data_IF_748061169616
#
_entry.id   IF_748061169616
#
_cell.length_a   1.000
_cell.length_b   1.000
_cell.length_c   1.000
_cell.angle_alpha   90.00
_cell.angle_beta   90.00
_cell.angle_gamma   90.00
#
_symmetry.space_group_name_H-M   'P 1'
#
loop_
_entity.id
_entity.type
_entity.pdbx_description
1 polymer ?
#
# COMPACT_ATOMS: atom_id res chain seq x y z
N UNK A 1 12.14 -12.40 20.95
CA UNK A 1 11.93 -11.06 20.08
C UNK A 1 11.06 -11.98 19.07
N UNK A 2 10.88 -10.63 17.75
CA UNK A 2 10.63 -11.33 16.93
C UNK A 2 11.77 -12.06 15.69
N UNK A 3 11.75 -13.00 15.16
CA UNK A 3 12.99 -13.22 14.16
C UNK A 3 12.35 -12.82 12.67
N UNK A 4 13.19 -11.79 12.13
CA UNK A 4 13.32 -11.31 10.81
C UNK A 4 14.18 -11.70 10.04
N UNK A 5 13.76 -12.37 8.75
CA UNK A 5 15.01 -12.99 7.75
C UNK A 5 14.16 -11.76 6.40
N UNK A 6 15.22 -11.02 6.45
CA UNK A 6 14.97 -10.18 5.11
C UNK A 6 15.64 -10.88 3.89
N UNK A 7 15.19 -10.19 2.66
CA UNK A 7 16.31 -10.96 1.05
C UNK A 7 16.15 -12.38 0.83
N UNK A 8 15.17 -12.57 1.53
CA UNK A 8 14.60 -13.89 1.79
C UNK A 8 13.83 -14.55 0.19
N UNK A 9 13.98 -15.71 -0.35
CA UNK A 9 12.54 -15.80 -1.16
C UNK A 9 12.17 -17.56 -0.68
N UNK A 10 10.60 -17.12 -0.90
CA UNK A 10 10.01 -18.74 -0.35
C UNK A 10 9.58 -19.43 -1.25
N UNK A 11 10.19 -20.42 -1.51
CA UNK A 11 10.42 -21.58 -2.61
C UNK A 11 8.78 -22.14 -2.65
N UNK A 12 8.62 -23.01 -1.15
CA UNK A 12 7.75 -24.43 -0.82
C UNK A 12 6.58 -23.86 0.44
N UNK A 13 5.50 -23.83 0.54
CA UNK A 13 4.79 -23.82 1.77
C UNK A 13 4.30 -25.23 1.33
N UNK A 14 4.73 -25.62 2.71
CA UNK A 14 3.66 -27.65 2.32
C UNK A 14 3.11 -27.55 3.94
N UNK A 15 1.71 -27.91 3.25
CA UNK A 15 0.69 -28.48 4.96
C UNK A 15 0.98 -30.36 5.03
N UNK A 16 1.53 -29.70 6.51
CA UNK A 16 1.46 -31.57 7.37
C UNK A 16 0.16 -31.88 8.01
N UNK A 17 0.88 -32.70 8.36
CA UNK A 17 0.11 -33.27 9.92
C UNK A 17 0.83 -32.92 10.72
N UNK A 18 2.43 -32.49 11.01
CA UNK A 18 2.70 -31.41 12.02
C UNK A 18 2.63 -30.06 11.89
N UNK A 19 2.21 -29.52 11.13
CA UNK A 19 2.01 -27.86 9.98
C UNK A 19 2.67 -27.58 9.35
N UNK A 20 2.47 -26.45 8.75
CA UNK A 20 3.42 -26.19 7.46
C UNK A 20 4.97 -25.79 7.95
N UNK A 21 5.26 -26.82 6.27
CA UNK A 21 7.00 -25.85 6.62
C UNK A 21 7.07 -25.67 5.16
N UNK A 22 7.87 -24.02 5.68
CA UNK A 22 8.25 -22.99 5.09
C UNK A 22 9.60 -23.51 4.44
N UNK A 23 10.05 -23.18 3.01
CA UNK A 23 11.17 -23.68 2.31
C UNK A 23 11.59 -21.78 1.42
N UNK A 24 12.62 -21.86 2.11
CA UNK A 24 13.07 -20.56 1.51
C UNK A 24 14.72 -20.75 1.23
N UNK A 25 15.56 -19.77 0.37
CA UNK A 25 16.63 -19.47 0.29
C UNK A 25 16.74 -17.98 0.85
N UNK A 26 17.65 -18.09 2.04
CA UNK A 26 18.04 -16.41 2.84
C UNK A 26 18.83 -15.48 1.42
N UNK A 27 19.08 -14.78 1.83
CA UNK A 27 19.57 -13.25 1.55
C UNK A 27 21.29 -13.61 0.65
N UNK A 28 21.69 -15.15 1.55
CA UNK A 28 23.01 -15.57 1.29
C UNK A 28 22.85 -16.72 -0.47
N UNK A 29 21.40 -17.43 -0.43
CA UNK A 29 21.33 -17.86 -1.22
C UNK A 29 21.37 -19.49 -0.73
N UNK A 30 21.35 -19.64 0.58
CA UNK A 30 21.13 -20.72 1.56
C UNK A 30 19.94 -21.19 1.51
N UNK A 31 19.80 -22.57 1.41
CA UNK A 31 18.17 -23.33 1.24
C UNK A 31 18.50 -23.58 2.91
N UNK A 32 16.60 -23.25 3.20
CA UNK A 32 16.62 -22.90 4.78
C UNK A 32 15.17 -23.44 4.42
N UNK A 33 15.17 -24.05 6.13
CA UNK A 33 13.59 -24.50 6.44
C UNK A 33 13.31 -24.21 7.98
N UNK A 34 11.53 -23.99 8.04
CA UNK A 34 10.64 -23.78 9.25
C UNK A 34 9.89 -24.25 9.01
N UNK A 35 9.69 -25.23 10.43
CA UNK A 35 8.27 -25.95 10.40
C UNK A 35 7.39 -24.46 11.49
N UNK A 36 6.45 -24.32 10.95
CA UNK A 36 5.57 -23.35 11.82
C UNK A 36 3.73 -24.31 11.52
N UNK A 37 3.41 -23.74 12.92
CA UNK A 37 1.93 -23.98 13.04
C UNK A 37 0.65 -23.75 12.12
N UNK A 38 1.16 -22.11 11.60
CA UNK A 38 0.18 -21.35 11.11
C UNK A 38 1.44 -20.23 10.09
N UNK A 39 0.98 -20.66 8.60
CA UNK A 39 1.60 -19.39 7.92
C UNK A 39 0.03 -18.22 7.62
N UNK A 40 0.54 -17.13 7.86
CA UNK A 40 0.29 -15.81 7.43
C UNK A 40 0.66 -14.76 6.03
N UNK A 41 -0.07 -15.32 5.03
CA UNK A 41 0.53 -14.95 3.91
C UNK A 41 0.02 -13.03 3.70
N UNK A 42 0.96 -12.31 3.79
CA UNK A 42 0.63 -10.89 4.03
C UNK A 42 1.82 -10.00 2.86
N UNK A 43 1.39 -10.48 1.49
CA UNK A 43 2.14 -10.03 0.53
C UNK A 43 2.32 -9.02 -0.11
N UNK A 44 0.99 -8.33 0.66
CA UNK A 44 0.59 -6.97 -0.28
C UNK A 44 -1.62 -7.16 -0.36
N UNK A 45 -1.50 -5.76 -1.02
CA UNK A 45 -3.38 -6.40 -1.68
C UNK A 45 -3.31 -5.67 -3.37
N UNK A 46 -4.57 -6.38 -4.32
CA UNK A 46 -4.61 -5.91 -5.28
C UNK A 46 -5.62 -5.16 -5.41
N UNK A 47 -5.85 -4.50 -6.39
CA UNK A 47 -7.25 -4.03 -6.67
C UNK A 47 -8.55 -4.80 -6.83
N UNK A 48 -9.59 -4.73 -6.37
CA UNK A 48 -10.59 -5.76 -6.84
C UNK A 48 -11.44 -5.40 -8.06
N UNK A 49 -11.29 -5.77 -9.01
CA UNK A 49 -11.86 -5.24 -10.07
C UNK A 49 -12.59 -6.48 -11.10
N UNK A 50 -12.49 -7.80 -10.83
CA UNK A 50 -13.06 -9.09 -11.08
C UNK A 50 -14.60 -8.65 -10.59
N UNK A 51 -15.54 -9.27 -12.27
CA UNK A 51 -17.06 -9.46 -12.04
C UNK A 51 -17.48 -7.86 -12.04
N UNK A 52 -17.04 -7.06 -12.18
CA UNK A 52 -17.71 -5.48 -12.29
C UNK A 52 -18.00 -5.23 -13.43
N UNK A 53 -18.07 -6.09 -14.69
CA UNK A 53 -18.69 -5.81 -15.88
C UNK A 53 -17.86 -4.47 -16.52
N UNK A 54 -17.02 -4.29 -16.21
CA UNK A 54 -15.58 -3.15 -16.44
C UNK A 54 -15.56 -3.67 -18.43
N UNK A 55 -16.00 -4.79 -18.57
CA UNK A 55 -15.46 -5.06 -20.39
C UNK A 55 -16.78 -4.28 -20.87
N UNK A 56 -17.27 -3.78 -20.33
CA UNK A 56 -19.02 -3.24 -20.66
C UNK A 56 -18.78 -1.87 -20.84
N UNK A 57 -18.25 -1.37 -20.58
CA UNK A 57 -17.37 0.15 -20.42
C UNK A 57 -16.16 0.47 -20.66
N UNK A 58 -15.89 1.64 -20.85
CA UNK A 58 -14.35 2.52 -21.48
C UNK A 58 -13.89 2.40 -20.44
N UNK A 59 -13.77 2.40 -19.17
CA UNK A 59 -12.95 2.51 -18.09
C UNK A 59 -11.46 1.39 -18.19
N UNK A 60 -10.25 2.28 -18.40
CA UNK A 60 -9.38 1.76 -18.52
C UNK A 60 -8.41 1.24 -16.99
N UNK A 61 -8.07 -0.09 -16.96
CA UNK A 61 -7.78 -0.75 -15.52
C UNK A 61 -5.93 -1.55 -16.25
N UNK A 62 -5.31 -2.22 -15.24
CA UNK A 62 -4.52 -2.80 -15.32
C UNK A 62 -4.36 -3.19 -13.46
N UNK A 63 -3.29 -4.13 -13.73
CA UNK A 63 -2.59 -5.17 -12.29
C UNK A 63 -2.84 -4.32 -11.33
N UNK A 64 -2.35 -2.75 -11.15
CA UNK A 64 -2.14 -1.70 -10.35
C UNK A 64 -3.79 -1.17 -9.74
N UNK A 65 -4.37 -0.62 -10.65
CA UNK A 65 -6.08 -0.16 -10.46
C UNK A 65 -6.49 0.11 -11.98
N UNK A 66 -7.51 0.67 -11.41
CA UNK A 66 -8.50 1.58 -11.86
C UNK A 66 -7.75 3.12 -12.53
N UNK A 67 -7.58 3.12 -14.17
CA UNK A 67 -7.03 4.32 -14.45
C UNK A 67 -8.26 5.70 -13.78
N UNK A 68 -7.86 6.60 -13.39
CA UNK A 68 -8.50 8.04 -12.80
C UNK A 68 -7.68 9.17 -12.92
N UNK A 69 -8.47 10.34 -13.35
CA UNK A 69 -7.67 11.53 -13.44
C UNK A 69 -7.67 12.28 -12.10
N UNK A 70 -7.08 13.41 -11.81
CA UNK A 70 -6.92 14.01 -10.60
C UNK A 70 -8.20 14.53 -10.01
N UNK A 71 -9.38 14.18 -10.79
CA UNK A 71 -10.72 14.52 -10.27
C UNK A 71 -11.50 13.01 -9.84
N UNK A 72 -10.44 12.01 -10.17
CA UNK A 72 -11.01 10.64 -9.80
C UNK A 72 -12.00 10.05 -10.50
N UNK A 73 -12.19 10.86 -11.62
CA UNK A 73 -12.74 10.19 -13.16
C UNK A 73 -12.09 9.42 -14.07
N UNK A 74 -12.57 8.16 -14.15
CA UNK A 74 -11.90 7.07 -15.01
C UNK A 74 -12.44 7.73 -16.31
N UNK A 75 -11.71 6.83 -17.43
CA UNK A 75 -11.76 6.78 -18.88
C UNK A 75 -13.58 7.01 -19.43
N UNK A 76 -14.19 5.92 -18.89
CA UNK A 76 -15.66 6.59 -18.49
C UNK A 76 -15.91 7.61 -18.00
N UNK A 77 -16.78 8.82 -19.25
CA UNK A 77 -17.24 10.01 -18.39
C UNK A 77 -18.49 9.90 -17.04
N UNK A 78 -19.18 8.68 -17.31
CA UNK A 78 -20.22 8.64 -16.19
C UNK A 78 -19.48 7.58 -14.74
N UNK A 79 -18.46 7.43 -14.97
CA UNK A 79 -17.66 6.22 -13.66
C UNK A 79 -16.39 6.72 -12.85
N UNK A 80 -16.33 6.57 -11.57
CA UNK A 80 -15.68 7.49 -10.85
C UNK A 80 -15.54 5.73 -10.13
N UNK A 81 -13.86 6.32 -9.80
CA UNK A 81 -13.12 5.06 -8.73
C UNK A 81 -12.69 5.73 -7.86
N UNK A 82 -12.75 5.13 -6.30
CA UNK A 82 -11.79 6.00 -4.88
C UNK A 82 -11.48 4.32 -4.68
N UNK A 83 -10.53 4.83 -3.72
CA UNK A 83 -9.70 3.88 -2.80
C UNK A 83 -8.50 2.99 -3.18
N UNK A 84 -8.51 1.73 -2.93
CA UNK A 84 -7.63 1.23 -2.88
C UNK A 84 -7.39 0.50 -4.34
N UNK A 85 -8.86 0.28 -4.86
CA UNK A 85 -9.51 0.10 -6.46
C UNK A 85 -8.42 0.98 -7.97
N UNK A 86 -8.03 2.29 -7.41
CA UNK A 86 -7.40 3.66 -7.78
C UNK A 86 -5.69 3.05 -7.82
N UNK A 87 -5.43 2.01 -7.13
CA UNK A 87 -4.02 1.63 -6.71
C UNK A 87 -3.69 2.46 -5.72
N UNK A 88 -1.92 2.77 -5.49
CA UNK A 88 -1.35 3.33 -4.38
C UNK A 88 -1.78 4.92 -4.03
N UNK A 89 -1.78 5.09 -2.96
CA UNK A 89 -1.99 4.32 -1.60
C UNK A 89 -2.90 3.85 -1.29
N UNK A 90 -2.79 2.95 -0.63
CA UNK A 90 -3.70 2.25 -0.44
C UNK A 90 -4.04 2.18 1.51
N UNK A 91 -4.18 3.73 1.84
CA UNK A 91 -5.30 3.49 3.30
C UNK A 91 -6.19 4.17 3.50
N UNK A 92 -7.01 3.39 4.75
CA UNK A 92 -8.47 3.99 4.71
C UNK A 92 -8.84 5.49 4.93
N UNK A 93 -7.89 5.95 5.20
CA UNK A 93 -7.96 8.01 5.71
C UNK A 93 -7.88 8.20 3.91
N UNK A 94 -7.19 7.95 3.32
CA UNK A 94 -7.21 8.06 2.00
C UNK A 94 -8.11 7.42 0.81
N UNK A 95 -8.91 6.79 0.66
CA UNK A 95 -10.16 6.33 1.02
C UNK A 95 -10.91 6.89 0.85
N UNK A 96 -11.41 7.68 2.44
CA UNK A 96 -12.43 8.43 2.80
C UNK A 96 -12.11 10.11 2.46
N UNK A 97 -10.63 10.49 1.94
CA UNK A 97 -10.45 11.56 1.53
C UNK A 97 -11.38 11.96 0.60
N UNK A 98 -10.95 11.13 -0.90
CA UNK A 98 -11.08 10.25 -2.40
C UNK A 98 -12.79 10.80 -2.46
N UNK A 99 -13.11 10.07 -1.64
CA UNK A 99 -14.96 9.68 -1.27
C UNK A 99 -15.76 10.95 -1.06
N UNK A 100 -14.72 11.78 -0.03
CA UNK A 100 -15.57 12.87 0.35
C UNK A 100 -15.41 14.07 -0.44
N UNK A 101 -13.75 14.23 -1.23
CA UNK A 101 -13.61 15.24 -2.40
C UNK A 101 -14.90 14.83 -3.74
N UNK A 102 -14.84 13.93 -3.91
CA UNK A 102 -15.70 13.23 -5.33
C UNK A 102 -17.30 13.46 -4.55
N UNK A 103 -17.66 13.35 -3.84
CA UNK A 103 -18.95 13.56 -3.28
C UNK A 103 -19.43 15.18 -3.28
N UNK A 104 -18.04 15.60 -2.54
CA UNK A 104 -18.55 17.29 -2.88
C UNK A 104 -18.15 18.25 -4.55
N UNK A 105 -17.80 17.07 -5.04
CA UNK A 105 -17.32 17.49 -6.90
C UNK A 105 -18.91 17.30 -7.40
N UNK A 106 -19.57 15.96 -7.10
CA UNK A 106 -20.48 15.93 -7.46
C UNK A 106 -22.04 16.68 -7.45
N UNK A 107 -21.54 17.42 -6.13
CA UNK A 107 -22.68 17.81 -5.82
C UNK A 107 -22.44 19.81 -5.95
N UNK A 108 -21.50 20.21 -6.93
CA UNK A 108 -21.13 21.47 -7.37
C UNK A 108 -20.35 22.42 -6.38
N UNK A 109 -20.12 21.91 -5.03
CA UNK A 109 -18.95 22.27 -4.03
C UNK A 109 -17.40 22.83 -4.40
N UNK A 110 -16.89 23.62 -3.85
CA UNK A 110 -15.52 23.86 -3.96
C UNK A 110 -14.84 22.32 -3.31
N UNK A 111 -13.88 21.81 -4.61
CA UNK A 111 -13.40 20.78 -4.16
C UNK A 111 -11.65 20.84 -4.01
N UNK A 112 -11.22 20.31 -3.41
CA UNK A 112 -9.63 19.67 -3.17
C UNK A 112 -9.54 18.66 -3.02
N UNK A 113 -8.98 17.56 -4.16
CA UNK A 113 -8.77 16.17 -3.87
C UNK A 113 -7.82 16.16 -3.39
N UNK A 114 -7.17 15.43 -2.94
CA UNK A 114 -6.35 14.74 -1.91
C UNK A 114 -5.32 14.53 -2.57
N UNK A 115 -3.87 14.83 -2.67
CA UNK A 115 -2.52 14.60 -2.82
C UNK A 115 -2.35 13.50 -2.34
N UNK A 116 -1.34 12.54 -3.15
CA UNK A 116 -0.70 11.45 -2.65
C UNK A 116 0.64 11.69 -1.63
N UNK A 117 1.32 12.86 -2.21
CA UNK A 117 2.09 13.73 -1.11
C UNK A 117 2.02 14.24 0.24
N UNK A 118 1.25 14.10 0.45
CA UNK A 118 0.36 14.76 1.57
C UNK A 118 -0.11 14.12 2.58
N UNK A 119 -0.09 12.26 2.30
CA UNK A 119 -0.45 11.38 2.63
C UNK A 119 0.12 11.03 3.96
N UNK A 120 -0.44 10.28 5.18
CA UNK A 120 0.61 9.91 5.86
C UNK A 120 0.55 8.31 6.34
N UNK A 121 1.33 7.72 7.11
CA UNK A 121 1.22 5.59 7.11
C UNK A 121 1.40 5.95 8.55
N UNK A 122 0.68 4.85 9.15
CA UNK A 122 1.28 4.49 10.37
C UNK A 122 1.29 3.00 10.59
N UNK A 123 2.56 2.78 11.13
CA UNK A 123 2.25 1.70 11.63
C UNK A 123 1.95 0.89 13.12
N UNK A 124 1.09 0.09 13.64
CA UNK A 124 0.22 0.26 15.14
C UNK A 124 1.08 -0.99 15.76
N UNK A 125 2.35 -1.02 15.73
CA UNK A 125 3.57 -1.75 16.29
C UNK A 125 3.35 -0.92 18.26
N UNK A 126 4.00 -2.01 18.88
CA UNK A 126 4.63 -1.35 20.11
C UNK A 126 6.39 -1.42 20.20
N UNK A 127 6.68 -0.18 19.87
CA UNK A 127 6.60 1.54 19.66
C UNK A 127 5.09 1.31 18.33
N UNK A 128 5.03 2.09 18.29
CA UNK A 128 4.26 2.48 17.34
C UNK A 128 4.99 3.41 16.27
N UNK A 129 4.90 3.66 14.88
CA UNK A 129 5.99 4.20 13.98
C UNK A 129 4.73 4.84 12.81
N UNK A 130 4.94 6.43 12.87
CA UNK A 130 3.97 7.68 11.91
C UNK A 130 5.08 8.36 11.26
N UNK A 131 4.97 8.41 9.76
CA UNK A 131 5.55 8.83 8.71
C UNK A 131 4.48 9.84 7.50
N UNK A 132 5.32 11.06 7.45
CA UNK A 132 3.82 11.73 6.95
C UNK A 132 5.17 12.99 6.11
N UNK A 133 4.67 12.57 4.49
CA UNK A 133 5.96 13.59 3.79
C UNK A 133 7.00 12.83 2.58
N UNK A 134 7.52 13.87 2.40
CA UNK A 134 8.72 12.89 1.72
C UNK A 134 9.93 12.03 3.29
N UNK A 135 10.73 11.16 2.60
CA UNK A 135 11.41 10.58 3.29
C UNK A 135 13.00 11.52 3.17
N UNK A 136 14.42 11.43 3.39
CA UNK A 136 15.25 12.16 3.78
C UNK A 136 15.61 11.32 2.06
N UNK A 137 16.01 9.75 1.58
CA UNK A 137 15.90 9.35 -0.03
C UNK A 137 15.54 9.74 -0.69
N UNK A 138 13.82 9.94 -0.48
CA UNK A 138 12.84 11.10 -1.80
C UNK A 138 13.65 12.41 -1.91
N UNK A 139 13.57 13.04 -1.10
CA UNK A 139 14.01 14.64 -1.09
C UNK A 139 15.16 14.23 -1.60
N UNK A 140 16.58 13.52 -1.42
CA UNK A 140 17.29 13.61 -2.54
C UNK A 140 17.74 13.33 -4.01
N UNK A 141 16.58 11.74 -4.10
CA UNK A 141 16.10 11.70 -5.64
C UNK A 141 15.78 12.80 -6.40
N UNK A 142 14.85 13.17 -5.86
CA UNK A 142 14.32 15.04 -6.25
C UNK A 142 15.09 15.67 -6.00
N UNK A 143 16.27 16.20 -5.85
CA UNK A 143 17.73 17.67 -5.65
C UNK A 143 16.87 18.14 -4.40
N UNK A 144 16.07 18.09 -4.25
CA UNK A 144 15.63 19.28 -2.46
C UNK A 144 16.30 18.94 -1.78
N UNK A 145 16.90 20.34 -1.90
CA UNK A 145 18.30 20.14 -0.65
C UNK A 145 17.08 20.73 0.97
N UNK A 146 17.78 19.69 1.65
CA UNK A 146 17.15 19.36 3.08
C UNK A 146 18.07 19.34 4.08
N UNK A 147 17.76 19.65 5.35
CA UNK A 147 18.19 19.65 6.52
C UNK A 147 17.53 18.37 7.83
N UNK A 148 18.57 17.94 8.37
CA UNK A 148 17.92 16.50 9.44
C UNK A 148 18.30 16.78 10.95
N UNK A 149 16.72 16.79 11.31
CA UNK A 149 17.23 17.14 13.14
C UNK A 149 16.13 15.58 13.87
N UNK A 150 16.87 14.99 14.47
CA UNK A 150 16.53 13.48 15.71
C UNK A 150 16.64 13.86 16.90
N UNK A 151 15.69 13.39 17.41
CA UNK A 151 15.74 13.20 19.05
C UNK A 151 15.23 11.73 19.64
N UNK A 152 16.26 11.79 20.69
CA UNK A 152 15.74 10.36 21.40
C UNK A 152 15.14 10.05 22.77
N UNK A 153 13.67 9.74 22.57
CA UNK A 153 12.52 9.85 23.52
C UNK A 153 13.20 8.94 24.75
N UNK A 154 14.43 7.90 24.58
CA UNK A 154 14.68 7.70 25.81
C UNK A 154 15.26 8.77 26.71
N UNK A 155 15.73 9.74 25.95
CA UNK A 155 16.10 10.71 27.26
C UNK A 155 14.52 11.80 28.56
N UNK A 156 13.64 11.22 28.11
CA UNK A 156 12.40 11.78 28.76
C UNK A 156 11.96 10.78 30.31
#
# INVERSE_FOLDING_TARGET
>A
GIRIVTGCQIERLAHTGAGVFVEYHDASGKASQHLADIVLLVTGRRPNIEGLGLENTTVRHDRHGIEVDPRLQTTDPNLFAVGDVTGQPMFAHWATAQGLALARHLLGGPVAFPDPRNNSAVIFSEPEIAMAGLTEAQAREQGIDYAVARYDFRGD
#
